data_IF_384391145781
#
_entry.id   IF_384391145781
#
_cell.length_a   1.000
_cell.length_b   1.000
_cell.length_c   1.000
_cell.angle_alpha   90.00
_cell.angle_beta   90.00
_cell.angle_gamma   90.00
#
_symmetry.space_group_name_H-M   'P 1'
#
loop_
_entity.id
_entity.type
_entity.pdbx_description
1 polymer ?
#
# COMPACT_ATOMS: atom_id res chain seq x y z
N UNK A 1 -2.76 -7.11 30.00
CA UNK A 1 -1.68 -6.48 29.43
C UNK A 1 -1.76 -5.95 28.21
N UNK A 2 -1.65 -4.64 28.08
CA UNK A 2 -1.65 -3.71 26.92
C UNK A 2 -0.42 -4.15 26.12
N UNK A 3 -1.14 -4.66 24.82
CA UNK A 3 0.12 -4.87 23.51
C UNK A 3 0.50 -3.79 23.42
N UNK A 4 1.64 -3.67 23.91
CA UNK A 4 2.28 -2.42 23.41
C UNK A 4 3.32 -2.21 22.12
N UNK A 5 3.36 -3.37 21.53
CA UNK A 5 3.45 -3.79 19.56
C UNK A 5 2.92 -2.77 19.04
N UNK A 6 3.28 -1.94 17.83
CA UNK A 6 3.22 -1.52 16.76
C UNK A 6 2.59 -2.15 15.88
N UNK A 7 0.70 -2.80 15.25
CA UNK A 7 0.65 -3.13 14.84
C UNK A 7 -0.38 -2.50 13.64
N UNK A 8 -0.95 -3.49 12.71
CA UNK A 8 -2.04 -2.84 11.72
C UNK A 8 -3.39 -3.14 12.29
N UNK A 9 -4.03 -2.51 11.65
CA UNK A 9 -5.82 -2.67 11.97
C UNK A 9 -6.42 -1.76 10.84
N UNK A 10 -7.97 -2.22 10.93
CA UNK A 10 -8.45 -2.10 10.08
C UNK A 10 -10.01 -1.81 10.36
N UNK A 11 -10.22 -0.24 9.84
CA UNK A 11 -11.46 0.54 10.21
C UNK A 11 -12.46 0.59 9.27
N UNK A 12 -13.85 0.83 9.55
CA UNK A 12 -15.00 0.73 8.42
C UNK A 12 -14.89 2.09 8.62
N UNK A 13 -15.44 2.78 7.28
CA UNK A 13 -16.08 4.10 7.43
C UNK A 13 -16.87 3.80 5.97
N UNK A 14 -17.87 5.26 6.14
CA UNK A 14 -18.79 4.83 4.93
C UNK A 14 -18.06 5.10 3.70
N UNK A 15 -18.67 4.68 2.43
CA UNK A 15 -18.02 4.13 0.90
C UNK A 15 -18.16 5.61 1.10
N UNK A 16 -16.71 6.06 -0.03
CA UNK A 16 -16.65 7.09 -0.82
C UNK A 16 -15.85 8.26 0.25
N UNK A 17 -16.52 7.61 1.48
CA UNK A 17 -15.64 9.12 2.97
C UNK A 17 -14.26 8.42 3.34
N UNK A 18 -13.42 7.66 2.82
CA UNK A 18 -12.12 7.18 3.11
C UNK A 18 -11.11 8.33 3.03
N UNK A 19 -10.94 8.70 2.26
CA UNK A 19 -10.14 9.94 2.62
C UNK A 19 -10.37 11.09 3.47
N UNK A 20 -11.41 11.27 3.75
CA UNK A 20 -12.35 12.81 4.20
C UNK A 20 -11.97 11.92 5.72
N UNK A 21 -12.06 10.90 5.88
CA UNK A 21 -12.39 10.44 7.81
C UNK A 21 -10.38 9.77 7.83
N UNK A 22 -9.57 9.68 6.60
CA UNK A 22 -8.01 9.91 6.88
C UNK A 22 -7.58 11.18 7.36
N UNK A 23 -8.38 12.51 7.06
CA UNK A 23 -7.75 13.69 7.05
C UNK A 23 -8.30 14.05 8.52
N UNK A 24 -9.41 13.40 8.90
CA UNK A 24 -9.86 13.52 10.29
C UNK A 24 -9.13 12.44 11.52
N UNK A 25 -8.95 11.50 11.21
CA UNK A 25 -7.74 10.65 11.87
C UNK A 25 -6.76 11.68 11.99
N UNK A 26 -6.06 12.35 11.24
CA UNK A 26 -4.50 12.64 11.28
C UNK A 26 -4.40 13.80 11.93
N UNK A 27 -5.90 15.21 11.67
CA UNK A 27 -6.25 16.12 12.69
C UNK A 27 -6.64 15.44 13.67
N UNK A 28 -6.97 15.00 14.53
CA UNK A 28 -6.88 14.20 15.93
C UNK A 28 -5.71 13.71 16.39
N UNK A 29 -4.86 13.16 15.65
CA UNK A 29 -3.68 12.49 15.61
C UNK A 29 -2.98 14.04 16.50
N UNK A 30 -2.37 14.74 15.43
CA UNK A 30 -2.27 16.30 16.04
C UNK A 30 -2.75 16.44 17.34
N UNK A 31 -4.06 16.88 17.08
CA UNK A 31 -4.29 17.79 18.34
C UNK A 31 -4.61 17.14 19.54
N UNK A 32 -4.42 15.93 19.50
CA UNK A 32 -4.91 15.20 20.50
C UNK A 32 -2.94 14.40 21.25
N UNK A 33 -2.00 14.60 20.73
CA UNK A 33 -0.41 14.32 20.53
C UNK A 33 -0.40 12.63 20.52
N UNK A 34 -1.15 11.75 19.60
CA UNK A 34 -1.25 10.84 19.64
C UNK A 34 0.02 10.18 18.94
N UNK A 35 0.97 11.25 17.70
CA UNK A 35 1.96 10.50 17.56
C UNK A 35 2.80 9.79 17.38
N UNK A 36 3.18 9.03 19.24
CA UNK A 36 3.72 7.95 19.18
C UNK A 36 2.88 6.78 19.14
N UNK A 37 1.44 7.07 19.18
CA UNK A 37 0.49 5.84 19.28
C UNK A 37 0.29 5.18 17.75
N UNK A 38 -0.30 6.59 17.41
CA UNK A 38 -0.72 6.52 15.64
C UNK A 38 0.26 6.86 14.61
N UNK A 39 1.08 6.12 14.12
CA UNK A 39 2.26 6.05 13.17
C UNK A 39 1.64 6.54 11.49
N UNK A 40 0.65 5.73 11.15
CA UNK A 40 0.06 5.56 9.67
C UNK A 40 -1.12 5.42 9.24
N UNK A 41 -1.77 6.40 8.34
CA UNK A 41 -2.90 5.96 7.88
C UNK A 41 -2.94 6.00 6.26
N UNK A 42 -3.79 4.84 5.98
CA UNK A 42 -3.64 4.60 4.93
C UNK A 42 -4.95 4.14 4.14
N UNK A 43 -5.34 4.51 2.87
CA UNK A 43 -6.45 4.28 2.37
C UNK A 43 -5.74 3.44 1.22
N UNK A 44 -6.65 2.41 0.70
CA UNK A 44 -5.57 1.29 -0.18
C UNK A 44 -6.32 1.74 -1.77
N UNK A 45 -6.04 2.90 -1.97
CA UNK A 45 -6.17 3.55 -3.00
C UNK A 45 -4.38 3.77 -4.27
N UNK A 46 -4.93 2.97 -5.72
CA UNK A 46 -4.28 3.09 -6.16
C UNK A 46 -4.51 3.62 -7.74
N UNK A 47 -3.59 4.10 -8.40
CA UNK A 47 -3.44 4.38 -10.00
C UNK A 47 -3.79 3.36 -10.80
N UNK A 48 -4.69 3.74 -11.65
CA UNK A 48 -4.62 2.70 -12.93
C UNK A 48 -4.52 3.10 -14.10
N UNK A 49 -3.97 2.91 -15.39
CA UNK A 49 -3.93 4.17 -16.36
C UNK A 49 -5.01 3.35 -17.30
N UNK A 50 -6.05 4.39 -17.56
CA UNK A 50 -6.64 4.73 -18.34
C UNK A 50 -6.99 3.96 -19.78
N UNK A 51 -6.95 3.21 -20.44
CA UNK A 51 -7.49 2.61 -22.29
C UNK A 51 -8.74 3.43 -22.87
N UNK A 52 -8.33 3.96 -23.39
CA UNK A 52 -9.64 3.83 -24.53
C UNK A 52 -9.37 2.86 -26.35
N UNK A 53 -9.94 2.28 -26.30
CA UNK A 53 -10.18 1.25 -27.40
C UNK A 53 -8.67 0.12 -27.49
N UNK A 54 -8.53 -0.29 -26.24
CA UNK A 54 -7.14 -0.89 -26.24
C UNK A 54 -5.88 -0.13 -25.76
N UNK A 55 -6.47 1.22 -26.05
CA UNK A 55 -4.80 2.01 -26.29
C UNK A 55 -4.64 3.26 -25.10
N UNK A 56 -3.54 3.00 -24.73
CA UNK A 56 -3.01 3.85 -23.00
C UNK A 56 -3.32 5.47 -23.72
N UNK A 57 -3.93 6.01 -22.37
CA UNK A 57 -4.76 6.96 -23.33
C UNK A 57 -3.36 8.67 -22.10
N UNK A 58 -2.40 8.17 -21.68
CA UNK A 58 -1.78 8.76 -20.72
C UNK A 58 -2.39 9.48 -19.06
N UNK A 59 -3.71 9.12 -19.21
CA UNK A 59 -4.22 9.35 -17.82
C UNK A 59 -4.59 8.46 -17.11
N UNK A 60 -4.52 8.78 -16.04
CA UNK A 60 -4.68 7.75 -14.52
C UNK A 60 -5.62 7.64 -13.86
N UNK A 61 -6.61 6.54 -13.51
CA UNK A 61 -7.47 6.82 -12.53
C UNK A 61 -7.63 6.03 -11.17
N UNK A 62 -7.97 6.84 -10.27
CA UNK A 62 -7.56 6.06 -9.00
C UNK A 62 -8.86 5.53 -8.41
N UNK A 63 -8.68 4.19 -8.23
CA UNK A 63 -9.45 3.12 -7.74
C UNK A 63 -8.82 2.65 -5.88
N UNK A 64 -9.75 2.23 -5.62
CA UNK A 64 -9.76 1.98 -4.16
C UNK A 64 -10.03 0.35 -4.04
N UNK A 65 -9.05 -0.45 -3.09
CA UNK A 65 -9.07 -2.01 -3.67
C UNK A 65 -10.30 -2.21 -2.64
N UNK A 66 -9.79 -1.59 -1.19
CA UNK A 66 -11.64 -1.90 -0.64
C UNK A 66 -12.24 -0.83 0.15
N UNK A 67 -13.50 -0.44 -0.71
CA UNK A 67 -13.97 0.66 -0.67
C UNK A 67 -14.76 1.00 1.24
N UNK A 68 -14.89 1.51 2.13
CA UNK A 68 -14.97 1.82 2.82
C UNK A 68 -14.13 1.47 4.14
N UNK A 69 -12.75 1.11 3.83
CA UNK A 69 -11.88 0.24 4.51
C UNK A 69 -11.04 1.40 4.52
N UNK A 70 -10.40 1.58 5.66
CA UNK A 70 -8.66 2.68 6.21
C UNK A 70 -7.66 1.44 7.09
N UNK A 71 -6.63 1.40 6.61
CA UNK A 71 -5.83 0.26 7.55
C UNK A 71 -4.99 1.63 8.12
N UNK A 72 -4.54 1.40 9.37
CA UNK A 72 -4.06 1.88 10.55
C UNK A 72 -2.84 1.35 11.24
N UNK A 73 -1.90 1.67 11.26
CA UNK A 73 -0.59 1.45 12.16
C UNK A 73 -0.26 1.85 13.43
N UNK A 74 -1.10 1.38 14.53
CA UNK A 74 -0.79 2.09 15.79
C UNK A 74 -0.45 1.24 16.59
N UNK A 75 -0.13 1.48 17.83
CA UNK A 75 -0.33 0.81 19.57
C UNK A 75 -1.41 1.15 19.78
N UNK A 76 -2.31 -0.16 19.94
CA UNK A 76 -3.47 -0.28 20.66
C UNK A 76 -3.92 -0.09 21.92
N UNK A 77 -3.56 1.56 22.18
CA UNK A 77 -3.95 1.65 23.68
C UNK A 77 -5.52 2.19 24.12
N UNK A 78 -6.11 2.28 24.82
CA UNK A 78 -7.07 2.58 25.55
C UNK A 78 -7.37 3.77 24.54
N UNK A 79 -6.41 4.91 24.70
CA UNK A 79 -6.59 6.28 24.39
C UNK A 79 -6.64 5.97 22.85
N UNK A 80 -5.69 5.46 22.12
CA UNK A 80 -5.78 5.40 20.71
C UNK A 80 -7.18 4.99 19.78
N UNK A 81 -7.19 3.92 20.37
CA UNK A 81 -8.22 3.14 20.17
C UNK A 81 -9.63 4.06 20.02
N UNK A 82 -9.95 5.01 21.30
CA UNK A 82 -10.93 6.31 21.53
C UNK A 82 -10.87 7.06 20.42
N UNK A 83 -9.18 8.05 20.17
CA UNK A 83 -9.42 8.58 19.20
C UNK A 83 -9.97 8.22 17.90
N UNK A 84 -9.43 6.69 17.41
CA UNK A 84 -9.90 6.48 16.15
C UNK A 84 -11.48 6.43 15.51
N UNK A 85 -11.74 5.63 16.50
CA UNK A 85 -13.09 4.87 17.08
C UNK A 85 -14.09 6.37 16.99
N UNK A 86 -13.82 7.49 17.86
CA UNK A 86 -14.52 8.68 17.71
C UNK A 86 -14.51 9.52 16.76
N UNK A 87 -13.68 8.96 15.98
CA UNK A 87 -13.63 10.02 14.48
C UNK A 87 -14.67 9.94 13.43
N UNK A 88 -15.66 11.10 13.37
CA UNK A 88 -16.43 11.74 12.65
C UNK A 88 -16.11 10.64 11.23
N UNK A 89 -17.48 10.07 10.71
CA UNK A 89 -17.47 9.15 9.57
C UNK A 89 -16.63 7.62 9.61
N UNK A 90 -16.01 7.31 11.34
CA UNK A 90 -15.59 5.89 11.23
C UNK A 90 -16.71 5.20 11.78
N UNK A 91 -17.17 3.91 11.69
CA UNK A 91 -18.28 2.98 11.86
C UNK A 91 -18.05 1.93 13.00
N UNK A 92 -16.44 1.70 12.98
CA UNK A 92 -15.91 0.46 13.83
C UNK A 92 -14.51 0.28 13.68
N UNK A 93 -14.22 -0.55 14.15
CA UNK A 93 -12.98 -1.42 14.17
C UNK A 93 -13.34 -3.08 13.46
N UNK A 94 -12.99 -3.76 12.34
CA UNK A 94 -13.15 -4.58 11.86
C UNK A 94 -12.60 -5.65 12.96
N UNK A 95 -12.90 -6.81 13.35
CA UNK A 95 -12.48 -7.89 14.22
C UNK A 95 -12.71 -7.28 15.63
N UNK A 96 -13.40 -6.38 16.31
CA UNK A 96 -14.07 -6.08 17.45
C UNK A 96 -15.09 -7.05 17.12
N UNK A 97 -15.33 -7.06 18.71
CA UNK A 97 -16.66 -8.69 19.15
C UNK A 97 -17.79 -7.87 19.71
N UNK A 98 -17.99 -6.16 19.31
CA UNK A 98 -18.76 -5.46 19.83
C UNK A 98 -18.60 -5.07 21.32
N UNK A 99 -19.63 -3.92 21.72
CA UNK A 99 -19.50 -3.39 22.86
C UNK A 99 -17.78 -3.61 23.48
N UNK A 100 -17.25 -2.85 22.96
CA UNK A 100 -15.84 -2.22 23.62
C UNK A 100 -14.60 -3.26 23.74
N UNK A 101 -14.69 -4.33 22.84
CA UNK A 101 -13.92 -4.96 22.70
C UNK A 101 -12.64 -4.57 21.79
N UNK A 102 -11.76 -4.53 22.10
CA UNK A 102 -10.26 -4.33 21.48
C UNK A 102 -10.25 -5.73 20.15
N UNK A 103 -10.11 -4.67 18.80
CA UNK A 103 -9.80 -5.17 17.67
C UNK A 103 -8.51 -5.95 17.45
N UNK A 104 -9.03 -7.42 16.76
CA UNK A 104 -7.50 -8.04 16.43
C UNK A 104 -6.86 -7.36 15.27
N UNK A 105 -5.05 -7.40 15.34
CA UNK A 105 -4.52 -6.72 14.37
C UNK A 105 -5.00 -7.61 13.30
N UNK A 106 -4.68 -7.14 12.09
CA UNK A 106 -4.29 -7.20 10.38
C UNK A 106 -2.73 -8.54 10.53
N UNK A 107 -2.66 -9.41 10.00
CA UNK A 107 -1.67 -10.20 9.27
C UNK A 107 -0.47 -9.01 8.83
N UNK A 108 0.82 -9.43 9.24
CA UNK A 108 1.70 -8.72 8.32
C UNK A 108 1.83 -9.03 7.02
N UNK A 109 1.59 -9.91 6.59
CA UNK A 109 1.49 -10.59 4.96
C UNK A 109 0.04 -10.25 4.32
N UNK A 110 -0.84 -9.69 5.19
CA UNK A 110 -2.17 -9.32 4.63
C UNK A 110 -1.74 -7.74 4.03
N UNK A 111 -1.32 -7.22 5.22
CA UNK A 111 -0.97 -5.36 5.16
C UNK A 111 0.13 -5.03 4.02
N UNK A 112 1.06 -5.95 3.95
CA UNK A 112 2.19 -5.72 3.10
C UNK A 112 1.75 -6.09 1.97
N UNK A 113 0.94 -6.55 1.78
CA UNK A 113 0.36 -6.78 0.02
C UNK A 113 -0.76 -5.47 -0.35
N UNK A 114 -0.98 -5.19 0.47
CA UNK A 114 -2.13 -3.87 0.51
C UNK A 114 -0.93 -2.71 -0.11
N UNK A 115 -0.45 -2.49 1.22
CA UNK A 115 1.30 -1.84 0.88
C UNK A 115 1.86 -1.77 -0.24
N UNK A 116 2.77 -2.41 -0.88
CA UNK A 116 3.22 -2.68 -1.84
C UNK A 116 2.00 -2.21 -2.98
N UNK A 117 0.74 -2.77 -3.27
CA UNK A 117 -0.12 -2.53 -4.47
C UNK A 117 -0.44 -0.86 -4.04
N UNK A 118 -0.38 -0.50 -3.03
CA UNK A 118 -0.87 1.27 -3.13
C UNK A 118 0.17 1.96 -3.15
N UNK A 119 2.00 1.53 -3.74
CA UNK A 119 3.10 2.17 -3.19
C UNK A 119 3.18 2.69 -2.19
N UNK A 120 3.45 2.08 -1.12
CA UNK A 120 4.18 2.54 0.05
C UNK A 120 4.26 1.52 1.23
N UNK A 121 4.43 -0.07 0.57
CA UNK A 121 4.72 -1.33 1.05
C UNK A 121 6.39 -0.55 1.57
N UNK A 122 7.67 -1.13 2.00
CA UNK A 122 8.65 -0.91 2.30
C UNK A 122 8.89 -1.31 1.02
N UNK A 123 9.86 -0.58 0.58
CA UNK A 123 10.79 -0.83 -0.60
C UNK A 123 11.48 -1.65 -0.10
N UNK A 124 11.08 -2.99 -0.94
CA UNK A 124 12.06 -4.03 -0.96
C UNK A 124 13.53 -3.42 -1.17
N UNK A 125 14.34 -3.09 -0.70
CA UNK A 125 15.42 -2.36 -0.94
C UNK A 125 15.70 -2.32 -2.16
N UNK A 126 15.73 -1.55 -2.99
CA UNK A 126 16.40 -2.04 -4.48
C UNK A 126 18.42 -2.66 -4.51
N UNK A 127 18.67 -3.13 -3.06
CA UNK A 127 19.99 -3.19 -2.70
C UNK A 127 20.19 -5.12 -3.09
N UNK A 128 18.28 -5.34 -3.17
CA UNK A 128 18.17 -6.52 -3.42
C UNK A 128 18.93 -7.26 -4.75
N UNK A 129 18.34 -6.19 -5.59
CA UNK A 129 18.05 -6.46 -7.08
C UNK A 129 20.06 -5.99 -7.60
N UNK A 130 20.30 -6.47 -8.20
CA UNK A 130 22.09 -6.37 -8.80
C UNK A 130 22.01 -5.97 -10.47
N UNK A 131 22.54 -5.59 -11.07
CA UNK A 131 23.12 -5.72 -12.48
C UNK A 131 23.96 -7.05 -12.72
N UNK A 132 22.67 -7.65 -13.88
CA UNK A 132 22.96 -9.19 -13.97
C UNK A 132 22.07 -10.03 -13.47
N UNK A 133 21.41 -9.68 -12.28
CA UNK A 133 20.30 -10.39 -12.05
C UNK A 133 19.34 -10.55 -13.16
N UNK A 134 18.51 -11.99 -13.23
CA UNK A 134 17.06 -12.33 -13.71
C UNK A 134 16.26 -12.32 -13.05
N UNK A 135 15.29 -11.36 -13.61
CA UNK A 135 14.15 -11.10 -13.24
C UNK A 135 12.87 -11.55 -13.70
N UNK A 136 11.07 -11.77 -13.11
CA UNK A 136 10.42 -11.81 -13.68
C UNK A 136 9.15 -10.94 -13.61
N UNK A 137 8.73 -10.79 -14.75
CA UNK A 137 7.73 -9.25 -14.13
C UNK A 137 6.59 -10.42 -14.06
N UNK A 138 5.64 -9.39 -12.07
CA UNK A 138 4.61 -9.82 -12.20
C UNK A 138 3.48 -9.08 -12.55
N UNK A 139 3.53 -7.92 -12.70
CA UNK A 139 2.39 -7.13 -13.36
C UNK A 139 2.74 -6.32 -14.70
N UNK A 140 1.48 -5.86 -15.47
CA UNK A 140 1.71 -4.75 -16.21
C UNK A 140 1.41 -5.48 -17.93
N UNK A 141 1.67 -4.67 -18.76
CA UNK A 141 1.72 -5.53 -20.10
C UNK A 141 2.85 -6.38 -20.70
N UNK A 142 3.51 -6.87 -19.46
CA UNK A 142 4.98 -7.56 -20.23
C UNK A 142 4.31 -8.58 -18.86
N UNK A 143 3.99 -8.78 -17.88
CA UNK A 143 3.90 -9.59 -17.12
C UNK A 143 3.93 -11.01 -17.42
N UNK A 144 5.21 -12.25 -16.27
CA UNK A 144 5.07 -13.32 -16.50
C UNK A 144 6.44 -13.56 -17.61
N UNK A 145 6.91 -11.81 -18.04
CA UNK A 145 8.09 -12.12 -19.16
C UNK A 145 9.84 -12.03 -18.43
N UNK A 146 10.48 -12.71 -18.65
CA UNK A 146 11.98 -13.15 -18.21
C UNK A 146 12.76 -12.43 -18.57
N UNK A 147 13.51 -11.24 -17.76
CA UNK A 147 14.20 -10.46 -18.14
C UNK A 147 15.88 -10.36 -17.45
N UNK A 148 16.80 -9.75 -17.72
CA UNK A 148 17.94 -9.62 -17.02
C UNK A 148 17.69 -7.76 -16.61
N UNK A 149 18.19 -7.30 -15.69
CA UNK A 149 18.84 -6.04 -14.96
C UNK A 149 19.49 -5.57 -15.67
N UNK A 150 20.24 -4.64 -16.39
CA UNK A 150 20.57 -4.04 -17.06
C UNK A 150 20.97 -2.86 -16.25
N UNK A 151 20.22 -2.12 -15.64
CA UNK A 151 20.35 -0.74 -14.06
C UNK A 151 19.66 -0.30 -13.04
N UNK A 152 20.14 -0.40 -12.15
CA UNK A 152 19.24 -0.16 -10.96
C UNK A 152 19.50 1.39 -10.46
N UNK A 153 18.17 2.08 -10.48
CA UNK A 153 18.12 3.44 -9.73
C UNK A 153 17.47 3.40 -8.60
N UNK A 154 18.18 3.21 -7.37
CA UNK A 154 18.14 3.12 -5.99
C UNK A 154 17.37 4.01 -5.66
N UNK A 155 17.54 5.23 -6.20
CA UNK A 155 16.43 6.17 -5.21
C UNK A 155 15.04 6.66 -5.85
N UNK A 156 14.88 5.75 -6.87
CA UNK A 156 13.54 5.66 -7.38
C UNK A 156 12.59 4.07 -7.66
N UNK A 157 13.81 3.23 -7.10
CA UNK A 157 13.19 2.16 -6.82
C UNK A 157 12.78 1.37 -8.12
N UNK A 158 13.81 1.66 -9.48
CA UNK A 158 13.59 1.00 -10.60
C UNK A 158 14.69 0.48 -11.04
N UNK A 159 14.42 -0.33 -11.87
CA UNK A 159 15.59 -1.37 -12.53
C UNK A 159 15.11 -1.12 -14.19
N UNK A 160 16.20 -1.07 -14.71
CA UNK A 160 16.15 -0.92 -16.20
C UNK A 160 16.36 -2.20 -16.62
N UNK A 161 15.47 -3.19 -17.13
CA UNK A 161 15.78 -4.52 -18.14
C UNK A 161 15.30 -4.24 -19.55
N UNK A 162 16.04 -5.24 -20.16
CA UNK A 162 16.26 -5.47 -21.72
C UNK A 162 15.58 -6.62 -21.89
N UNK A 163 14.19 -6.07 -23.31
CA UNK A 163 13.24 -7.38 -23.28
C UNK A 163 13.53 -7.01 -24.73
N UNK A 164 12.63 -7.97 -25.41
CA UNK A 164 12.84 -8.35 -26.83
C UNK A 164 11.21 -7.62 -27.36
N UNK A 165 10.77 -6.75 -27.61
CA UNK A 165 9.30 -6.48 -28.06
C UNK A 165 9.45 -6.60 -29.99
N UNK A 166 8.35 -6.85 -30.35
CA UNK A 166 8.54 -7.55 -32.10
C UNK A 166 9.62 -7.67 -32.78
N UNK A 167 10.52 -8.20 -32.14
CA UNK A 167 12.04 -9.18 -32.74
C UNK A 167 12.80 -7.48 -32.92
N UNK A 168 12.33 -6.54 -31.44
CA UNK A 168 13.68 -5.54 -31.84
C UNK A 168 13.80 -5.47 -29.83
N UNK A 169 15.21 -5.36 -29.61
CA UNK A 169 14.97 -5.03 -28.16
C UNK A 169 15.49 -2.88 -28.31
N UNK A 170 14.57 -3.52 -26.87
CA UNK A 170 14.09 -2.64 -26.24
C UNK A 170 14.55 -2.57 -24.40
N UNK A 171 15.14 -1.24 -24.24
CA UNK A 171 15.20 -0.93 -22.38
C UNK A 171 13.74 -0.77 -22.05
N UNK A 172 13.32 -1.67 -21.08
CA UNK A 172 11.86 -1.10 -20.29
C UNK A 172 12.71 -0.53 -18.30
N UNK A 173 11.96 0.49 -18.62
CA UNK A 173 11.78 0.71 -16.33
C UNK A 173 11.11 -0.11 -15.90
N UNK A 174 10.97 -0.97 -15.69
CA UNK A 174 10.03 -1.52 -14.08
C UNK A 174 10.33 -1.45 -13.12
N UNK A 175 9.22 -1.29 -11.95
CA UNK A 175 9.20 -0.99 -10.18
C UNK A 175 10.09 -2.05 -10.19
N UNK A 176 10.81 -2.43 -8.82
CA UNK A 176 11.37 -3.56 -7.90
C UNK A 176 10.14 -3.94 -7.09
N UNK A 177 9.15 -3.08 -6.99
CA UNK A 177 8.04 -3.82 -6.19
C UNK A 177 6.81 -4.76 -7.76
N UNK A 178 7.24 -4.57 -8.84
CA UNK A 178 6.24 -5.53 -10.18
C UNK A 178 7.15 -6.54 -11.17
N UNK A 179 8.46 -6.43 -9.74
CA UNK A 179 9.48 -7.81 -10.10
C UNK A 179 9.90 -8.58 -9.05
N UNK A 180 9.92 -10.02 -9.29
CA UNK A 180 11.07 -11.08 -8.39
C UNK A 180 11.68 -10.88 -8.94
N UNK A 181 12.76 -12.05 -8.27
CA UNK A 181 14.15 -13.17 -8.57
C UNK A 181 13.54 -14.24 -9.31
N UNK A 182 13.74 -14.13 -10.58
CA UNK A 182 13.56 -15.89 -10.81
C UNK A 182 14.51 -17.16 -10.55
#
# INVERSE_FOLDING_TARGET
MENLEKNWYVVNTYASHENKVKDNIERRIESMNMQDYIFRVVVAEYEEPVKKDGVLTGKFKTKNMYPGYIFIEMILTDEAWYVVRNTPGVTGFIGSSGKGAKPFPVSTSEIESVLKRVGLGENTSTSEYKVGDTIKILNGPFADQISVIEEVDEEKGLVTIKTVIFGREQELQVSVNDIEKY
#
